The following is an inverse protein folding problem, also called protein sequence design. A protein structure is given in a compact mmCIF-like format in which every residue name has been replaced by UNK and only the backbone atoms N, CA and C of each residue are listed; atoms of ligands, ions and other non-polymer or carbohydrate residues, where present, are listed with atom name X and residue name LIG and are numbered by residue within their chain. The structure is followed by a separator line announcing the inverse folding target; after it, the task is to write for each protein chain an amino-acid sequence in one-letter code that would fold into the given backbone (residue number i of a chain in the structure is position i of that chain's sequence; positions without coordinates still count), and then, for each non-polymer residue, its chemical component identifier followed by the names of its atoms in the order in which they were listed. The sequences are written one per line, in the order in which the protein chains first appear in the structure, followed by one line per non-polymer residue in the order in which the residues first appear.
data_IF_555517305326
#
_entry.id   IF_555517305326
#
_cell.length_a   1.000
_cell.length_b   1.000
_cell.length_c   1.000
_cell.angle_alpha   90.00
_cell.angle_beta   90.00
_cell.angle_gamma   90.00
#
_symmetry.space_group_name_H-M   'P 1'
#
loop_
_entity.id
_entity.type
_entity.pdbx_description
1 polymer ?
#
# COMPACT_ATOMS: atom_id res chain seq x y z
N UNK A 1 4.12 14.22 19.65
CA UNK A 1 3.44 14.84 19.96
C UNK A 1 2.05 15.01 18.85
N UNK A 2 1.03 14.51 18.78
CA UNK A 2 -0.17 14.54 18.88
C UNK A 2 -1.09 15.90 18.93
N UNK A 3 -1.17 16.49 18.10
CA UNK A 3 -1.52 18.21 18.54
C UNK A 3 -3.52 18.00 18.42
N UNK A 4 -4.28 17.24 17.83
CA UNK A 4 -5.42 17.33 17.25
C UNK A 4 -6.00 15.41 17.91
N UNK A 5 -7.01 15.95 18.93
CA UNK A 5 -7.81 14.84 19.28
C UNK A 5 -9.37 14.70 18.43
N UNK A 6 -10.02 13.56 18.20
CA UNK A 6 -11.53 13.90 17.54
C UNK A 6 -12.17 13.83 18.98
N UNK A 7 -13.23 15.20 18.58
CA UNK A 7 -14.50 15.21 19.90
C UNK A 7 -15.66 14.23 19.54
N UNK A 8 -16.25 14.63 18.56
CA UNK A 8 -17.18 14.09 17.82
C UNK A 8 -17.64 12.66 18.14
N UNK A 9 -19.14 11.95 17.95
CA UNK A 9 -19.74 11.25 17.80
C UNK A 9 -19.55 10.49 16.91
N UNK A 10 -19.53 10.82 15.63
CA UNK A 10 -19.87 10.23 14.35
C UNK A 10 -19.12 8.79 14.27
N UNK A 11 -20.21 7.87 14.06
CA UNK A 11 -19.80 6.45 13.71
C UNK A 11 -18.66 6.08 13.15
N UNK A 12 -18.35 6.43 12.07
CA UNK A 12 -17.81 6.62 10.65
C UNK A 12 -16.59 6.94 11.14
N UNK A 13 -16.46 8.47 11.67
CA UNK A 13 -15.36 8.77 11.84
C UNK A 13 -14.12 8.09 12.94
N UNK A 14 -14.98 7.68 14.48
CA UNK A 14 -14.74 6.79 14.82
C UNK A 14 -13.99 5.47 14.38
N UNK A 15 -14.66 4.90 13.47
CA UNK A 15 -14.71 3.41 13.10
C UNK A 15 -13.57 3.52 12.51
N UNK A 16 -13.08 4.77 11.56
CA UNK A 16 -11.72 4.75 10.52
C UNK A 16 -10.66 5.35 11.63
N UNK A 17 -10.22 5.88 12.69
CA UNK A 17 -9.63 5.86 13.86
C UNK A 17 -9.23 4.79 14.32
N UNK A 18 -10.39 3.48 15.21
CA UNK A 18 -10.06 2.57 15.43
C UNK A 18 -9.51 1.53 14.56
N UNK A 19 -9.75 1.51 13.29
CA UNK A 19 -9.45 0.76 11.67
C UNK A 19 -7.88 1.34 11.50
N UNK A 20 -7.53 2.69 11.88
CA UNK A 20 -6.11 3.23 11.52
C UNK A 20 -5.42 2.78 12.57
N UNK A 21 -5.63 2.02 13.46
CA UNK A 21 -5.04 1.93 14.71
C UNK A 21 -4.80 2.98 15.65
N UNK A 22 -5.37 4.54 15.20
CA UNK A 22 -5.20 5.36 16.02
C UNK A 22 -7.09 5.73 17.01
N UNK A 23 -7.45 4.51 17.36
CA UNK A 23 -8.38 5.09 18.19
C UNK A 23 -8.14 5.47 19.94
N UNK A 24 -7.06 5.95 20.31
CA UNK A 24 -6.13 6.80 21.62
C UNK A 24 -6.37 8.39 21.19
N UNK A 25 -6.47 8.44 19.61
CA UNK A 25 -7.01 10.15 19.26
C UNK A 25 -8.44 10.73 19.36
N UNK A 26 -9.18 9.37 19.68
CA UNK A 26 -10.85 9.86 19.74
C UNK A 26 -11.13 10.15 21.51
N UNK A 27 -11.57 10.82 21.92
CA UNK A 27 -11.82 11.63 23.58
C UNK A 27 -13.32 10.29 23.88
N UNK A 28 -13.52 9.73 22.86
CA UNK A 28 -14.60 8.82 23.02
C UNK A 28 -14.18 7.46 22.54
N UNK A 29 -14.55 6.60 23.74
CA UNK A 29 -13.75 5.29 23.95
C UNK A 29 -14.47 4.43 22.76
N UNK A 30 -13.50 3.64 21.48
CA UNK A 30 -13.96 2.89 20.58
C UNK A 30 -13.85 1.61 20.46
N UNK A 31 -14.88 0.60 20.90
CA UNK A 31 -14.64 -0.29 21.61
C UNK A 31 -14.83 -1.57 20.13
N UNK A 32 -14.86 -2.79 20.48
CA UNK A 32 -14.53 -4.11 19.64
C UNK A 32 -14.17 -3.63 17.96
N UNK A 33 -13.44 -2.57 17.90
CA UNK A 33 -13.21 -2.40 16.58
C UNK A 33 -11.17 -2.47 16.07
N UNK A 34 -10.89 -3.83 15.79
CA UNK A 34 -9.76 -4.17 15.55
C UNK A 34 -9.05 -3.30 14.45
N UNK A 35 -7.96 -2.86 14.79
CA UNK A 35 -7.07 -2.29 13.34
C UNK A 35 -7.23 -2.67 12.16
N UNK A 36 -7.27 -2.58 11.09
CA UNK A 36 -7.37 -3.06 10.05
C UNK A 36 -6.61 -2.29 8.94
N UNK A 37 -5.27 -4.20 8.84
CA UNK A 37 -4.46 -3.48 8.05
C UNK A 37 -4.95 -4.10 6.09
N UNK A 38 -4.81 -2.63 5.43
CA UNK A 38 -4.83 -3.66 4.00
C UNK A 38 -3.79 -3.54 3.74
N UNK A 39 -3.10 -5.06 3.30
CA UNK A 39 -1.97 -5.27 2.66
C UNK A 39 -1.62 -5.63 1.88
N UNK A 40 -2.78 -6.18 0.90
CA UNK A 40 -2.85 -6.59 -0.64
C UNK A 40 -3.73 -5.37 -1.23
N UNK A 41 -3.05 -4.60 -2.76
CA UNK A 41 -3.80 -4.25 -3.77
C UNK A 41 -3.64 -4.72 -4.64
N UNK A 42 -5.18 -5.13 -5.70
CA UNK A 42 -4.44 -5.45 -7.12
C UNK A 42 -4.97 -3.97 -7.54
N UNK A 43 -4.44 -3.86 -9.36
CA UNK A 43 -4.53 -2.59 -9.92
C UNK A 43 -4.57 -3.18 -11.25
N UNK A 44 -5.14 -2.38 -11.93
CA UNK A 44 -4.77 -3.18 -13.64
C UNK A 44 -3.29 -1.77 -13.80
N UNK A 45 -2.62 -2.01 -14.65
CA UNK A 45 -1.56 -1.25 -15.22
C UNK A 45 -1.36 -1.32 -16.99
N UNK A 46 -1.76 0.21 -17.20
CA UNK A 46 -1.92 0.06 -18.85
C UNK A 46 -0.68 0.67 -19.31
N UNK A 47 0.34 -0.14 -19.72
CA UNK A 47 1.81 0.12 -21.10
C UNK A 47 1.13 1.09 -21.89
N UNK A 48 1.97 2.64 -22.21
CA UNK A 48 0.81 3.08 -23.27
C UNK A 48 1.75 2.86 -24.66
N UNK A 49 2.42 1.73 -24.69
CA UNK A 49 3.39 1.26 -26.03
C UNK A 49 2.90 -0.49 -26.21
N UNK A 50 2.04 -0.50 -25.28
CA UNK A 50 1.43 -2.27 -25.47
C UNK A 50 2.58 -3.18 -25.09
N UNK A 51 3.95 -3.24 -24.59
CA UNK A 51 4.73 -3.47 -23.95
C UNK A 51 4.09 -4.39 -22.90
N UNK A 52 4.46 -5.73 -22.76
CA UNK A 52 4.10 -6.59 -21.37
C UNK A 52 5.13 -6.19 -20.37
N UNK A 53 4.66 -5.40 -19.18
CA UNK A 53 5.58 -5.16 -18.53
C UNK A 53 5.30 -6.11 -17.42
N UNK A 54 7.00 -5.96 -16.77
CA UNK A 54 7.32 -6.63 -15.97
C UNK A 54 6.56 -6.78 -14.30
N UNK A 55 7.11 -7.82 -13.72
CA UNK A 55 7.03 -7.20 -12.29
C UNK A 55 8.29 -6.45 -11.97
N UNK A 56 9.97 -7.10 -12.14
CA UNK A 56 10.87 -6.18 -12.17
C UNK A 56 10.82 -4.59 -12.75
N UNK A 57 9.95 -4.57 -13.92
CA UNK A 57 9.99 -2.87 -13.97
C UNK A 57 9.13 -1.82 -13.13
N UNK A 58 7.41 -2.81 -12.66
CA UNK A 58 7.36 -2.10 -11.83
C UNK A 58 8.28 -2.31 -10.23
N UNK A 59 9.06 -3.26 -9.77
CA UNK A 59 10.05 -3.13 -8.92
C UNK A 59 10.67 -1.82 -8.90
N UNK A 60 11.32 -1.13 -10.15
CA UNK A 60 12.06 -0.53 -10.44
C UNK A 60 11.43 1.17 -10.52
N UNK A 61 10.07 1.02 -11.25
CA UNK A 61 9.51 2.09 -11.00
C UNK A 61 9.13 2.50 -9.70
N UNK A 62 8.28 1.59 -8.84
CA UNK A 62 8.24 1.97 -7.21
C UNK A 62 9.42 2.80 -6.37
N UNK A 63 10.68 1.59 -6.67
CA UNK A 63 11.86 2.29 -6.37
C UNK A 63 12.69 3.81 -6.44
N UNK A 64 12.05 3.74 -8.03
CA UNK A 64 12.24 5.30 -7.94
C UNK A 64 11.60 6.19 -7.82
N UNK A 65 10.03 5.94 -7.60
CA UNK A 65 9.44 6.95 -6.94
C UNK A 65 9.85 7.59 -5.69
N UNK A 66 10.42 6.12 -4.97
CA UNK A 66 10.79 6.22 -3.40
C UNK A 66 12.17 7.01 -3.42
N UNK A 67 13.15 7.29 -4.12
CA UNK A 67 14.06 7.48 -4.48
C UNK A 67 13.53 9.02 -4.83
N UNK A 68 13.47 9.39 -5.61
CA UNK A 68 12.66 11.19 -6.21
C UNK A 68 12.04 11.59 -5.09
N UNK A 69 11.04 11.25 -3.91
CA UNK A 69 10.63 11.55 -2.63
C UNK A 69 11.70 11.69 -1.79
N UNK A 70 13.49 11.44 -2.24
CA UNK A 70 14.08 11.36 -0.75
C UNK A 70 14.73 13.43 -0.51
N UNK A 71 14.71 13.36 0.30
CA UNK A 71 14.66 15.37 1.00
C UNK A 71 15.49 15.04 1.79
N UNK A 72 15.71 16.83 2.22
CA UNK A 72 16.77 16.41 3.78
C UNK A 72 16.38 16.07 4.97
N UNK A 73 14.87 15.78 5.08
CA UNK A 73 14.06 14.98 5.93
C UNK A 73 13.92 13.63 5.87
N UNK A 74 13.89 13.08 5.18
CA UNK A 74 13.17 11.89 4.81
C UNK A 74 14.85 11.01 3.47
N UNK A 75 15.57 10.15 4.04
CA UNK A 75 16.47 9.41 3.14
C UNK A 75 15.83 8.04 2.99
N UNK A 76 15.61 7.49 1.69
CA UNK A 76 15.25 5.62 1.81
C UNK A 76 16.56 4.92 1.23
N UNK A 77 16.56 4.22 2.32
CA UNK A 77 17.56 2.89 1.93
C UNK A 77 16.61 1.58 1.25
N UNK A 78 17.42 1.43 0.63
CA UNK A 78 17.23 -0.17 -0.36
C UNK A 78 18.18 -1.41 0.04
N UNK A 79 17.38 -2.33 0.00
CA UNK A 79 17.71 -3.65 0.06
C UNK A 79 18.27 -4.37 -2.14
N UNK A 80 19.00 -4.90 -1.94
CA UNK A 80 18.88 -5.58 -3.28
C UNK A 80 17.23 -6.15 -4.24
N UNK A 81 16.98 -5.95 -5.13
CA UNK A 81 16.21 -6.39 -5.36
C UNK A 81 16.14 -7.92 -5.78
N UNK A 82 15.22 -9.04 -5.50
CA UNK A 82 15.36 -10.55 -5.76
C UNK A 82 13.98 -10.80 -6.62
N UNK A 83 14.03 -11.31 -7.53
CA UNK A 83 13.31 -11.93 -8.53
C UNK A 83 13.33 -13.18 -8.36
N UNK A 84 12.41 -14.04 -7.55
CA UNK A 84 11.95 -15.52 -7.45
C UNK A 84 10.61 -15.89 -8.13
N UNK A 85 11.04 -16.81 -9.30
CA UNK A 85 9.41 -17.11 -10.29
C UNK A 85 8.67 -15.76 -10.48
N UNK A 86 7.99 -15.67 -10.45
CA UNK A 86 7.08 -14.94 -10.80
C UNK A 86 6.54 -13.10 -10.02
N UNK A 87 7.32 -13.66 -8.92
CA UNK A 87 7.22 -12.47 -7.85
C UNK A 87 8.92 -11.80 -7.30
N UNK A 88 8.54 -10.33 -8.13
CA UNK A 88 10.45 -9.02 -7.86
C UNK A 88 9.25 -8.87 -5.89
N UNK A 89 10.79 -8.81 -5.10
CA UNK A 89 10.40 -8.09 -4.33
C UNK A 89 12.00 -7.32 -3.26
N UNK A 90 11.41 -6.56 -2.97
CA UNK A 90 12.96 -5.73 -2.14
C UNK A 90 12.20 -5.02 -0.59
N UNK A 91 12.93 -4.92 0.09
CA UNK A 91 12.85 -4.06 1.22
C UNK A 91 13.44 -2.73 0.88
N UNK A 92 12.56 -2.07 1.71
CA UNK A 92 13.12 -0.37 1.77
C UNK A 92 12.80 0.19 3.21
N UNK A 93 13.74 1.13 3.55
CA UNK A 93 13.53 2.06 4.92
C UNK A 93 13.87 3.52 5.00
N UNK A 94 13.24 4.38 5.42
CA UNK A 94 13.17 5.69 5.51
C UNK A 94 13.31 6.34 6.70
N UNK A 95 13.71 5.09 7.98
CA UNK A 95 13.72 5.97 9.85
C UNK A 95 14.37 4.41 10.12
N UNK A 96 15.47 4.62 11.14
CA UNK A 96 16.03 3.70 11.54
C UNK A 96 16.53 2.44 11.21
N UNK A 97 16.89 2.23 10.11
CA UNK A 97 17.23 1.00 9.45
C UNK A 97 15.79 -0.14 9.70
N UNK A 98 14.81 0.40 10.10
CA UNK A 98 13.48 -0.17 10.00
C UNK A 98 12.59 -0.64 8.70
N UNK A 99 13.22 -2.01 8.21
CA UNK A 99 12.92 -2.41 6.51
C UNK A 99 11.71 -2.88 6.81
N UNK A 100 10.95 -2.53 5.12
CA UNK A 100 9.50 -3.01 5.24
C UNK A 100 9.63 -3.77 3.31
N UNK A 101 9.62 -4.77 3.31
CA UNK A 101 9.11 -5.42 2.20
C UNK A 101 8.13 -5.24 1.92
N UNK A 102 8.06 -5.28 0.52
CA UNK A 102 7.13 -4.87 -0.63
C UNK A 102 7.49 -5.86 -2.01
N UNK A 103 6.21 -6.55 -2.27
CA UNK A 103 6.03 -7.80 -3.32
C UNK A 103 5.53 -7.16 -4.34
N UNK A 104 5.97 -7.38 -5.88
CA UNK A 104 5.18 -7.77 -6.78
C UNK A 104 4.53 -8.69 -7.59
N UNK A 105 3.52 -8.82 -7.65
CA UNK A 105 3.01 -10.14 -8.49
C UNK A 105 2.49 -10.08 -9.76
N UNK A 106 2.72 -10.51 -10.70
CA UNK A 106 1.62 -10.91 -11.96
C UNK A 106 0.57 -11.52 -12.02
N UNK A 107 -0.83 -11.30 -11.71
CA UNK A 107 -1.99 -12.24 -11.69
C UNK A 107 -2.29 -12.66 -12.93
N UNK A 108 -2.23 -11.93 -13.87
CA UNK A 108 -2.41 -12.24 -15.69
C UNK A 108 -3.08 -11.61 -16.51
N UNK A 109 -3.61 -11.65 -17.71
CA UNK A 109 -4.16 -10.53 -18.83
C UNK A 109 -5.61 -11.12 -18.57
N UNK A 110 -6.69 -10.74 -19.51
CA UNK A 110 -6.49 -9.22 -20.35
C UNK A 110 -5.70 -8.11 -19.95
N UNK A 111 -6.73 -7.69 -18.59
CA UNK A 111 -6.30 -6.55 -18.54
C UNK A 111 -4.94 -5.74 -17.34
N UNK A 112 -3.81 -7.03 -17.76
CA UNK A 112 -2.81 -6.19 -16.98
C UNK A 112 -2.50 -6.40 -15.80
N UNK A 113 -3.17 -7.15 -14.58
CA UNK A 113 -3.81 -7.21 -13.17
C UNK A 113 -2.75 -7.89 -12.73
N UNK A 114 -2.47 -6.55 -11.56
CA UNK A 114 -1.34 -6.64 -10.44
C UNK A 114 -1.87 -7.31 -9.51
N UNK A 115 -0.62 -7.77 -8.64
CA UNK A 115 -0.80 -7.79 -7.33
C UNK A 115 0.53 -7.11 -6.40
N UNK A 116 0.22 -6.49 -5.24
CA UNK A 116 1.12 -5.71 -4.39
C UNK A 116 1.06 -6.52 -3.18
N UNK A 117 1.62 -6.71 -2.87
CA UNK A 117 1.78 -7.22 -1.06
C UNK A 117 2.83 -6.08 -0.33
N UNK A 118 2.62 -5.47 0.40
CA UNK A 118 3.12 -4.67 1.27
C UNK A 118 2.27 -3.98 2.41
N UNK A 119 3.44 -3.92 3.47
CA UNK A 119 2.48 -3.43 5.04
C UNK A 119 2.67 -2.23 5.32
N UNK A 120 3.26 -0.96 4.11
CA UNK A 120 3.37 0.07 4.12
C UNK A 120 2.50 0.92 3.02
N UNK A 121 0.98 0.24 3.70
CA UNK A 121 -0.02 1.09 2.49
C UNK A 121 -0.31 1.71 1.92
N UNK A 122 0.21 3.17 2.35
CA UNK A 122 0.18 4.70 2.06
C UNK A 122 0.77 5.06 1.34
N UNK A 123 2.22 4.71 1.19
CA UNK A 123 3.30 4.99 -0.01
C UNK A 123 3.33 4.63 -0.77
N UNK A 124 2.72 3.15 -1.20
CA UNK A 124 2.16 2.62 -2.22
C UNK A 124 0.62 3.28 -2.65
N UNK A 125 -0.59 3.51 -2.07
CA UNK A 125 -1.51 3.95 -2.35
C UNK A 125 -0.84 5.27 -3.04
N UNK A 126 0.16 6.38 -2.41
CA UNK A 126 0.22 7.44 -3.01
C UNK A 126 1.23 7.58 -4.24
N UNK A 127 2.04 6.13 -4.15
CA UNK A 127 2.43 6.06 -5.90
C UNK A 127 1.25 5.87 -6.96
N UNK A 128 0.36 4.70 -6.30
CA UNK A 128 -0.49 4.24 -7.25
C UNK A 128 -1.57 5.40 -7.79
N UNK A 129 -1.82 6.08 -7.10
CA UNK A 129 -2.67 7.59 -7.35
C UNK A 129 -1.89 8.57 -7.76
N UNK A 130 -0.69 8.93 -7.52
CA UNK A 130 0.19 9.91 -8.67
C UNK A 130 0.66 9.58 -10.14
N UNK A 131 0.65 8.16 -10.08
CA UNK A 131 0.82 7.50 -11.74
C UNK A 131 -0.86 6.68 -12.29
N UNK A 132 -0.91 8.10 -13.44
CA UNK A 132 -2.14 7.65 -14.61
C UNK A 132 -1.91 6.60 -15.53
N UNK A 133 -0.81 5.97 -15.35
CA UNK A 133 -1.00 4.55 -15.74
C UNK A 133 -1.78 3.13 -14.86
N UNK A 134 -2.15 3.63 -13.79
CA UNK A 134 -2.42 2.91 -13.17
C UNK A 134 -4.07 2.88 -12.48
N UNK A 135 -4.92 1.58 -12.76
CA UNK A 135 -6.58 1.72 -12.66
C UNK A 135 -7.05 0.82 -11.48
N UNK A 136 -8.21 1.00 -11.28
CA UNK A 136 -8.86 -0.49 -10.61
C UNK A 136 -8.22 -0.77 -9.66
N UNK A 137 -7.79 0.46 -8.77
CA UNK A 137 -7.53 0.08 -7.65
C UNK A 137 -8.44 -1.20 -6.44
N UNK A 138 -7.90 -2.18 -5.70
CA UNK A 138 -8.51 -2.89 -4.96
C UNK A 138 -8.16 -3.39 -3.98
N UNK A 139 -8.66 -2.90 -2.53
CA UNK A 139 -7.56 -2.88 -1.48
C UNK A 139 -7.85 -4.13 -0.73
N UNK A 140 -6.93 -4.78 -0.09
CA UNK A 140 -7.57 -6.41 0.65
C UNK A 140 -6.72 -6.10 2.30
N UNK A 141 -7.64 -6.53 2.96
CA UNK A 141 -6.75 -7.50 3.70
C UNK A 141 -5.65 -8.80 3.49
N UNK A 142 -4.78 -8.99 4.35
CA UNK A 142 -4.83 -10.79 3.88
C UNK A 142 -6.01 -11.65 4.19
N UNK A 143 -6.95 -11.58 4.92
CA UNK A 143 -8.15 -12.00 5.26
C UNK A 143 -9.05 -12.01 3.80
N UNK A 144 -9.44 -10.78 3.50
CA UNK A 144 -9.82 -11.07 2.70
C UNK A 144 -9.79 -11.25 1.26
N UNK A 145 -8.12 -10.88 0.84
CA UNK A 145 -7.89 -11.81 -0.03
C UNK A 145 -8.19 -13.01 -0.35
N UNK A 146 -7.99 -14.10 1.32
CA UNK A 146 -7.61 -15.49 1.41
C UNK A 146 -9.46 -15.99 0.90
N UNK A 147 -10.33 -15.05 1.50
CA UNK A 147 -11.51 -15.70 1.78
C UNK A 147 -12.98 -15.14 0.74
N UNK A 148 -12.71 -13.54 0.95
CA UNK A 148 -14.25 -13.28 0.65
C UNK A 148 -13.95 -12.41 -0.86
N UNK A 149 -12.66 -12.03 -1.24
CA UNK A 149 -12.51 -11.31 -1.79
C UNK A 149 -13.62 -9.63 -2.20
N UNK A 150 -13.81 -9.31 -0.89
CA UNK A 150 -14.45 -8.23 -0.97
C UNK A 150 -13.70 -7.33 -0.69
N UNK A 151 -13.69 -6.06 -1.27
CA UNK A 151 -12.88 -4.94 -1.56
C UNK A 151 -12.99 -3.18 -0.98
N UNK A 152 -11.93 -2.72 -0.76
CA UNK A 152 -11.87 -0.94 -0.61
C UNK A 152 -11.57 -0.43 -1.60
N UNK A 153 -11.82 0.31 -2.26
CA UNK A 153 -11.09 1.34 -3.41
C UNK A 153 -10.12 2.14 -2.73
N UNK A 154 -9.59 1.91 -0.87
CA UNK A 154 -8.65 3.06 -0.53
C UNK A 154 -7.76 2.12 0.97
N UNK A 155 -7.07 1.80 1.01
CA UNK A 155 -6.23 1.08 2.08
C UNK A 155 -6.75 1.38 3.38
N UNK A 156 -7.55 2.61 4.19
CA UNK A 156 -8.05 3.04 5.41
C UNK A 156 -9.48 2.82 5.16
#
# INVERSE_FOLDING_TARGET
MECIRYRGNDPEVLRRLAESGQAHLADLPVSGIKPVLRNHVTFDAADPIDKLLLDKDLAIDFHNYLRSRTNEYVTYKFTKTVTDGDVTSFSYSWYEDNFHKIEFHFLGLPECRWLIVSNTSFTVYDWLVDDGRFSSQRWYTKEQWDTSKEWQDIPW
#
